data_IF_646676973899
#
_entry.id   IF_646676973899
#
_cell.length_a   1.000
_cell.length_b   1.000
_cell.length_c   1.000
_cell.angle_alpha   90.00
_cell.angle_beta   90.00
_cell.angle_gamma   90.00
#
_symmetry.space_group_name_H-M   'P 1'
#
loop_
_entity.id
_entity.type
_entity.pdbx_description
1 polymer ?
#
# COMPACT_ATOMS: atom_id res chain seq x y z
N UNK A 1 15.57 -21.29 11.18
CA UNK A 1 14.36 -21.19 12.24
C UNK A 1 13.22 -19.51 12.28
N UNK A 2 12.09 -20.02 12.03
CA UNK A 2 11.63 -18.47 11.90
C UNK A 2 11.26 -18.06 13.40
N UNK A 3 11.75 -16.78 14.21
CA UNK A 3 11.38 -16.36 15.66
C UNK A 3 10.16 -16.05 14.90
N UNK A 4 8.95 -15.74 16.14
CA UNK A 4 7.85 -14.99 16.24
C UNK A 4 8.23 -13.63 16.60
N UNK A 5 9.41 -12.93 16.55
CA UNK A 5 9.62 -11.37 16.72
C UNK A 5 9.61 -10.95 15.35
N UNK A 6 10.51 -11.98 14.28
CA UNK A 6 10.40 -11.90 13.06
C UNK A 6 8.57 -12.06 12.30
N UNK A 7 8.00 -12.48 12.37
CA UNK A 7 6.98 -12.80 11.74
C UNK A 7 5.94 -11.79 12.08
N UNK A 8 5.88 -11.07 13.75
CA UNK A 8 5.53 -10.64 13.84
C UNK A 8 5.95 -8.69 12.84
N UNK A 9 7.20 -8.97 12.81
CA UNK A 9 7.60 -7.25 12.40
C UNK A 9 7.55 -7.90 10.91
N UNK A 10 7.24 -8.61 10.20
CA UNK A 10 6.66 -8.79 9.04
C UNK A 10 5.43 -8.33 8.78
N UNK A 11 4.40 -8.48 9.59
CA UNK A 11 3.25 -8.38 9.99
C UNK A 11 3.25 -6.60 9.85
N UNK A 12 3.89 -6.24 10.92
CA UNK A 12 3.83 -4.98 10.75
C UNK A 12 4.13 -3.87 9.55
N UNK A 13 5.38 -4.71 8.56
CA UNK A 13 5.60 -4.46 7.38
C UNK A 13 4.36 -4.10 6.44
N UNK A 14 3.72 -5.46 6.56
CA UNK A 14 2.82 -5.77 5.32
C UNK A 14 1.67 -4.12 5.88
N UNK A 15 1.45 -3.95 7.25
CA UNK A 15 0.59 -3.20 7.38
C UNK A 15 0.61 -1.88 7.23
N UNK A 16 2.71 -1.61 7.64
CA UNK A 16 2.87 -0.43 6.71
C UNK A 16 2.69 0.07 5.41
N UNK A 17 2.95 -1.50 4.47
CA UNK A 17 2.60 -0.99 3.20
C UNK A 17 1.40 -1.21 2.89
N UNK A 18 0.11 -1.41 3.69
CA UNK A 18 -0.88 -1.22 3.07
C UNK A 18 -1.54 -0.20 3.32
N UNK A 19 -1.04 0.76 4.41
CA UNK A 19 -0.91 1.67 5.03
C UNK A 19 -0.61 2.85 3.52
N UNK A 20 0.29 2.58 3.28
CA UNK A 20 1.35 3.31 2.22
C UNK A 20 0.33 3.42 0.66
N UNK A 21 -0.10 1.81 0.59
CA UNK A 21 -1.11 1.87 -0.79
C UNK A 21 -2.59 2.57 -0.78
N UNK A 22 -2.77 2.49 0.23
CA UNK A 22 -4.17 3.30 0.72
C UNK A 22 -4.05 5.00 0.94
N UNK A 23 -2.92 5.50 1.12
CA UNK A 23 -2.48 6.91 0.92
C UNK A 23 -2.45 7.24 -0.23
N UNK A 24 -1.99 6.79 -0.58
CA UNK A 24 -0.60 6.92 -2.33
C UNK A 24 -2.33 6.70 -3.36
N UNK A 25 -2.94 5.77 -2.59
CA UNK A 25 -4.27 5.64 -3.83
C UNK A 25 -5.32 7.01 -3.82
N UNK A 26 -5.41 7.31 -2.08
CA UNK A 26 -5.59 8.44 -2.05
C UNK A 26 -5.04 9.76 -2.40
N UNK A 27 -3.74 9.79 -2.40
CA UNK A 27 -3.34 11.01 -3.06
C UNK A 27 -3.54 11.09 -4.74
N UNK A 28 -3.70 10.30 -5.41
CA UNK A 28 -4.10 9.67 -6.64
C UNK A 28 -5.41 10.21 -6.89
N UNK A 29 -6.09 9.79 -6.40
CA UNK A 29 -7.70 10.27 -6.08
C UNK A 29 -7.88 11.47 -6.26
N UNK A 30 -7.56 12.02 -5.39
CA UNK A 30 -7.23 13.62 -5.12
C UNK A 30 -6.89 14.43 -6.05
N UNK A 31 -5.40 14.54 -6.34
CA UNK A 31 -4.99 14.86 -7.86
C UNK A 31 -5.14 14.45 -9.36
N UNK A 32 -5.72 13.44 -9.54
CA UNK A 32 -5.94 13.32 -10.86
C UNK A 32 -7.12 13.47 -11.48
N UNK A 33 -7.51 14.30 -12.21
CA UNK A 33 -9.16 14.79 -12.31
C UNK A 33 -9.12 14.19 -13.72
N UNK A 34 -8.96 12.75 -13.48
CA UNK A 34 -9.23 11.54 -14.69
C UNK A 34 -10.13 10.52 -14.67
N UNK A 35 -10.79 10.09 -14.79
CA UNK A 35 -11.87 8.23 -14.83
C UNK A 35 -10.83 7.31 -14.36
N UNK A 36 -9.85 6.84 -14.81
CA UNK A 36 -9.07 6.18 -14.79
C UNK A 36 -7.81 6.28 -14.20
N UNK A 37 -7.04 7.73 -14.09
CA UNK A 37 -5.81 7.78 -13.99
C UNK A 37 -5.21 7.46 -12.64
N UNK A 38 -6.00 7.36 -11.52
CA UNK A 38 -5.78 6.92 -10.55
C UNK A 38 -5.47 5.27 -10.53
N UNK A 39 -6.73 4.65 -11.08
CA UNK A 39 -5.95 3.25 -11.24
C UNK A 39 -4.75 3.02 -11.86
N UNK A 40 -4.52 3.29 -13.03
CA UNK A 40 -3.09 3.36 -13.25
C UNK A 40 -1.94 3.85 -12.75
N UNK A 41 -2.32 4.83 -11.91
CA UNK A 41 -1.05 5.39 -11.30
C UNK A 41 -0.68 4.43 -9.56
N UNK A 42 -2.05 3.85 -9.51
CA UNK A 42 -1.86 2.98 -7.97
C UNK A 42 -1.01 1.74 -8.70
N UNK A 43 -1.92 1.15 -9.79
CA UNK A 43 -1.07 0.03 -10.43
C UNK A 43 0.47 -0.06 -10.71
N UNK A 44 1.32 1.08 -11.05
CA UNK A 44 2.66 1.20 -11.41
C UNK A 44 3.34 1.82 -10.50
N UNK A 45 2.95 3.02 -9.52
CA UNK A 45 3.82 3.41 -9.11
C UNK A 45 3.86 2.93 -7.33
N UNK A 46 2.70 2.16 -7.16
CA UNK A 46 2.55 1.63 -5.48
C UNK A 46 3.59 0.74 -5.76
N UNK A 47 3.49 -0.37 -6.59
CA UNK A 47 4.36 -1.29 -6.30
C UNK A 47 6.07 -0.92 -6.76
N UNK A 48 6.02 0.18 -7.76
CA UNK A 48 7.26 0.70 -7.19
C UNK A 48 8.15 0.81 -5.74
N UNK A 49 7.22 1.59 -5.19
CA UNK A 49 7.17 2.23 -3.67
C UNK A 49 7.53 0.61 -2.43
N UNK A 50 6.12 0.16 -2.78
CA UNK A 50 6.68 -0.80 -1.91
C UNK A 50 7.85 -1.89 -2.48
N UNK A 51 7.86 -2.22 -3.65
CA UNK A 51 9.30 -2.96 -3.95
C UNK A 51 10.38 -2.04 -2.84
N UNK A 52 10.83 -0.50 -3.39
CA UNK A 52 11.86 -0.09 -2.75
C UNK A 52 11.29 -0.52 -1.08
N UNK A 53 10.31 0.06 -0.56
CA UNK A 53 10.42 -0.30 0.70
C UNK A 53 10.57 -1.92 1.69
N UNK A 54 9.96 -2.74 0.83
CA UNK A 54 10.59 -3.91 1.12
C UNK A 54 11.93 -4.39 0.70
N UNK A 55 12.98 -3.92 -0.31
CA UNK A 55 14.36 -3.34 -0.19
C UNK A 55 15.11 -3.14 1.36
N UNK A 56 14.41 -2.20 1.63
CA UNK A 56 14.61 -1.40 2.78
C UNK A 56 14.79 -2.32 4.09
N UNK A 57 13.35 -2.37 4.09
CA UNK A 57 13.34 -3.79 5.76
C UNK A 57 13.47 -4.81 5.59
N UNK A 58 13.16 -5.36 4.31
CA UNK A 58 14.01 -6.76 4.18
C UNK A 58 15.44 -6.95 3.74
N UNK A 59 16.33 -6.07 2.83
CA UNK A 59 17.30 -6.24 2.77
C UNK A 59 18.28 -5.67 3.90
N UNK A 60 17.75 -3.84 4.01
CA UNK A 60 18.67 -3.32 5.17
C UNK A 60 18.78 -3.61 5.98
N UNK A 61 17.50 -4.11 6.81
CA UNK A 61 17.24 -4.02 8.01
C UNK A 61 16.64 -5.54 8.88
N UNK A 62 17.06 -6.73 7.39
CA UNK A 62 16.97 -7.90 7.55
C UNK A 62 15.41 -8.13 8.03
N UNK A 63 14.60 -7.98 8.25
CA UNK A 63 13.03 -8.02 8.73
C UNK A 63 12.29 -8.85 7.82
N UNK A 64 11.87 -9.83 8.43
CA UNK A 64 11.33 -10.73 7.58
C UNK A 64 11.43 -12.09 7.64
N UNK A 65 10.93 -12.96 6.99
CA UNK A 65 11.05 -14.45 6.66
C UNK A 65 11.29 -14.68 5.56
N UNK A 66 11.82 -16.23 5.33
CA UNK A 66 11.92 -16.54 3.79
C UNK A 66 10.83 -17.30 3.37
N UNK A 67 9.92 -16.55 2.49
CA UNK A 67 8.76 -16.85 2.15
C UNK A 67 9.01 -17.87 0.75
N UNK A 68 10.08 -18.55 0.09
CA UNK A 68 10.61 -19.55 -0.20
C UNK A 68 10.58 -19.48 -1.62
N UNK A 69 10.05 -18.34 -2.21
CA UNK A 69 10.35 -18.13 -3.68
C UNK A 69 10.07 -16.41 -3.70
N UNK A 70 10.64 -15.94 -5.13
CA UNK A 70 10.14 -14.65 -5.19
C UNK A 70 9.04 -14.24 -5.57
N UNK A 71 8.38 -15.09 -6.38
CA UNK A 71 6.99 -14.64 -6.76
C UNK A 71 6.44 -14.71 -5.36
N UNK A 72 6.25 -15.53 -4.20
CA UNK A 72 5.76 -15.48 -3.28
C UNK A 72 6.06 -14.37 -2.59
N UNK A 73 7.11 -13.78 -2.23
CA UNK A 73 7.70 -12.39 -1.98
C UNK A 73 7.10 -11.35 -2.44
N UNK A 74 7.26 -11.33 -3.84
CA UNK A 74 6.10 -9.95 -4.38
C UNK A 74 5.19 -10.26 -4.11
N UNK A 75 4.17 -11.43 -4.09
CA UNK A 75 2.63 -11.63 -3.56
C UNK A 75 2.57 -10.99 -2.31
N UNK A 76 3.12 -11.19 -1.34
CA UNK A 76 2.91 -10.92 0.51
C UNK A 76 3.06 -9.31 0.63
N UNK A 77 4.33 -9.36 0.17
CA UNK A 77 5.17 -7.54 0.33
C UNK A 77 4.48 -6.67 -0.68
N UNK A 78 4.28 -6.91 -2.01
CA UNK A 78 3.76 -5.67 -2.94
C UNK A 78 2.11 -6.15 -3.26
N UNK A 79 1.91 -7.14 -3.33
CA UNK A 79 0.62 -7.57 -4.41
C UNK A 79 -0.78 -7.42 -3.48
N UNK A 80 -0.75 -8.21 -1.98
CA UNK A 80 -1.30 -8.06 -1.08
C UNK A 80 -1.78 -6.62 -0.31
N UNK A 81 -0.49 -6.03 0.28
CA UNK A 81 -0.90 -4.53 0.32
C UNK A 81 -1.13 -3.60 -0.79
N UNK A 82 -0.96 -3.42 -1.89
CA UNK A 82 -1.60 -3.15 -2.85
C UNK A 82 -3.00 -3.29 -3.30
N UNK A 83 -3.72 -4.36 -3.11
CA UNK A 83 -4.85 -4.96 -3.06
C UNK A 83 -5.32 -4.55 -1.99
N UNK A 84 -4.95 -4.52 -0.47
CA UNK A 84 -5.65 -4.35 0.72
C UNK A 84 -5.50 -3.09 0.60
N UNK A 85 -4.92 -2.04 0.57
CA UNK A 85 -5.13 -0.47 0.43
C UNK A 85 -5.57 0.21 -0.44
N UNK A 86 -5.66 -0.35 -1.75
CA UNK A 86 -6.02 -0.16 -2.87
C UNK A 86 -7.66 -0.13 -2.64
N UNK A 87 -8.34 -1.19 -1.80
CA UNK A 87 -9.75 -1.83 -1.82
C UNK A 87 -10.08 -0.96 -0.35
N UNK A 88 -9.34 -0.69 0.37
CA UNK A 88 -9.86 0.08 1.83
C UNK A 88 -10.10 1.63 1.16
N UNK A 89 -9.20 2.08 0.27
CA UNK A 89 -9.70 3.57 -0.42
C UNK A 89 -10.74 4.17 -0.79
N UNK A 90 -10.86 2.70 -1.37
CA UNK A 90 -11.83 2.75 -2.52
C UNK A 90 -13.37 2.52 -2.62
N UNK A 91 -13.48 1.39 -1.31
CA UNK A 91 -14.21 1.16 -0.74
C UNK A 91 -15.23 1.10 0.55
N UNK A 92 -14.14 1.66 1.41
CA UNK A 92 -14.48 1.80 2.72
C UNK A 92 -13.81 3.50 3.59
N UNK A 93 -13.31 4.32 2.48
CA UNK A 93 -13.19 5.36 2.86
C UNK A 93 -14.23 6.17 1.82
N UNK A 94 -14.88 7.34 2.58
CA UNK A 94 -15.51 8.35 1.58
C UNK A 94 -15.24 8.95 0.65
N UNK A 95 -15.54 9.03 -1.00
CA UNK A 95 -14.70 9.29 -2.01
C UNK A 95 -14.65 10.77 -1.49
N UNK A 96 -13.38 11.67 -1.82
CA UNK A 96 -12.97 12.73 -1.98
C UNK A 96 -14.04 13.81 -2.65
N UNK A 97 -14.91 13.26 -3.45
CA UNK A 97 -15.57 14.33 -4.34
C UNK A 97 -16.47 15.00 -3.21
N UNK A 98 -17.21 14.31 -2.35
CA UNK A 98 -18.34 13.85 -0.77
C UNK A 98 -18.05 15.21 -0.27
N UNK A 99 -16.51 15.51 -0.37
CA UNK A 99 -15.97 16.68 0.67
C UNK A 99 -16.06 18.13 -0.04
N UNK A 100 -16.08 17.86 -1.53
CA UNK A 100 -15.77 19.15 -2.17
C UNK A 100 -17.04 20.74 -2.28
N UNK A 101 -18.19 19.89 -1.64
CA UNK A 101 -19.21 20.51 -1.94
C UNK A 101 -19.97 21.03 -0.37
N UNK A 102 -19.02 20.60 0.60
CA UNK A 102 -18.99 20.91 1.95
C UNK A 102 -18.72 22.56 2.47
N UNK A 103 -19.98 23.18 2.90
CA UNK A 103 -20.00 24.65 2.70
C UNK A 103 -18.75 25.00 3.63
N UNK A 104 -18.25 26.08 3.46
CA UNK A 104 -17.20 26.40 3.96
C UNK A 104 -16.96 26.94 5.71
N UNK A 105 -16.54 25.80 6.14
CA UNK A 105 -17.20 26.48 7.67
C UNK A 105 -16.32 27.62 8.36
N UNK A 106 -17.13 28.76 8.25
CA UNK A 106 -17.05 30.19 8.65
C UNK A 106 -15.92 30.26 10.04
#
# INVERSE_FOLDING_TARGET
>A
MVSVVNLALMVVVIGLHTLIAAVMTRFFRLRLKTQWGYVLYALFLIPLVLFFSTLVFTGVFGIGVNLGSPAAALGVMIGMPLALGFTIDTLYVPPPEEFENLPDSR
#
